data_IF_302109346350
#
_entry.id   IF_302109346350
#
_cell.length_a   1.000
_cell.length_b   1.000
_cell.length_c   1.000
_cell.angle_alpha   90.00
_cell.angle_beta   90.00
_cell.angle_gamma   90.00
#
_symmetry.space_group_name_H-M   'P 1'
#
loop_
_entity.id
_entity.type
_entity.pdbx_description
1 polymer ?
#
# COMPACT_ATOMS: atom_id res chain seq x y z
N UNK A 1 12.04 -2.25 -27.56
CA UNK A 1 12.43 -3.55 -26.52
C UNK A 1 12.78 -3.36 -25.09
N UNK A 2 12.17 -3.01 -24.21
CA UNK A 2 12.54 -2.76 -22.74
C UNK A 2 11.20 -2.87 -22.17
N UNK A 3 10.09 -3.15 -22.32
CA UNK A 3 8.77 -3.98 -21.54
C UNK A 3 9.49 -5.23 -21.40
N UNK A 4 9.41 -5.73 -21.90
CA UNK A 4 10.31 -7.27 -21.89
C UNK A 4 11.45 -7.23 -20.94
N UNK A 5 12.35 -6.62 -21.22
CA UNK A 5 13.59 -6.69 -20.07
C UNK A 5 13.11 -6.53 -18.44
N UNK A 6 12.16 -5.30 -18.04
CA UNK A 6 10.72 -4.91 -17.02
C UNK A 6 10.65 -5.77 -16.36
N UNK A 7 10.04 -6.78 -17.59
CA UNK A 7 9.30 -7.76 -16.81
C UNK A 7 9.60 -9.35 -17.26
N UNK A 8 10.51 -9.36 -17.49
CA UNK A 8 11.42 -10.78 -17.56
C UNK A 8 12.61 -10.96 -16.75
N UNK A 9 13.12 -9.87 -17.03
CA UNK A 9 14.62 -9.81 -16.01
C UNK A 9 14.47 -9.54 -14.73
N UNK A 10 14.20 -10.61 -13.46
CA UNK A 10 14.70 -11.07 -12.06
C UNK A 10 14.95 -9.20 -11.61
N UNK A 11 15.94 -8.56 -11.82
CA UNK A 11 15.71 -7.37 -11.40
C UNK A 11 14.39 -6.47 -11.44
N UNK A 12 14.09 -6.30 -12.94
CA UNK A 12 12.72 -5.43 -13.43
C UNK A 12 11.15 -6.18 -12.19
N UNK A 13 11.10 -7.45 -12.11
CA UNK A 13 10.88 -7.91 -10.90
C UNK A 13 10.42 -7.87 -9.67
N UNK A 14 11.42 -7.87 -9.23
CA UNK A 14 12.22 -7.54 -7.75
C UNK A 14 11.97 -5.82 -7.69
N UNK A 15 12.05 -5.05 -8.56
CA UNK A 15 11.79 -4.16 -8.11
C UNK A 15 10.28 -3.42 -8.05
N UNK A 16 9.53 -4.46 -9.46
CA UNK A 16 8.41 -3.93 -9.51
C UNK A 16 7.50 -4.60 -8.18
N UNK A 17 7.81 -5.39 -7.40
CA UNK A 17 6.87 -6.51 -6.52
C UNK A 17 7.43 -5.47 -5.04
N UNK A 18 8.46 -4.83 -5.40
CA UNK A 18 8.92 -3.96 -4.19
C UNK A 18 7.91 -2.72 -3.96
N UNK A 19 7.49 -2.41 -5.15
CA UNK A 19 6.75 -0.84 -5.43
C UNK A 19 5.47 -1.01 -5.07
N UNK A 20 4.95 -2.78 -5.61
CA UNK A 20 3.68 -2.96 -5.36
C UNK A 20 3.60 -3.67 -3.39
N UNK A 21 4.52 -3.68 -3.42
CA UNK A 21 4.09 -4.01 -1.80
C UNK A 21 4.22 -2.63 -1.08
N UNK A 22 5.58 -1.80 -1.48
CA UNK A 22 4.98 -0.20 -0.71
C UNK A 22 3.87 0.26 -0.84
N UNK A 23 3.11 -0.14 -2.10
CA UNK A 23 1.49 0.60 -1.91
C UNK A 23 0.68 0.29 -1.54
N UNK A 24 0.71 -1.76 -1.08
CA UNK A 24 0.12 -2.47 -0.40
C UNK A 24 -0.11 -1.92 0.90
N UNK A 25 1.41 -1.69 1.75
CA UNK A 25 1.50 -1.63 3.09
C UNK A 25 0.97 -0.44 3.05
N UNK A 26 1.23 0.86 2.39
CA UNK A 26 0.82 1.86 2.17
C UNK A 26 -0.79 2.40 2.53
N UNK A 27 -0.88 1.62 1.68
CA UNK A 27 -2.54 1.46 1.55
C UNK A 27 -3.61 0.33 2.60
N UNK A 28 -2.44 -0.48 3.07
CA UNK A 28 -3.39 -1.12 4.63
C UNK A 28 -3.74 -0.41 5.84
N UNK A 29 -2.12 0.51 6.02
CA UNK A 29 -2.13 1.60 6.69
C UNK A 29 -3.19 2.54 6.87
N UNK A 30 -3.42 3.09 5.26
CA UNK A 30 -4.19 4.24 5.48
C UNK A 30 -5.77 3.35 5.76
N UNK A 31 -5.86 2.04 5.21
CA UNK A 31 -7.17 1.56 5.37
C UNK A 31 -7.07 1.41 6.73
N UNK A 32 -6.13 0.59 7.30
CA UNK A 32 -6.44 0.73 9.20
C UNK A 32 -6.65 1.95 9.81
N UNK A 33 -5.34 3.02 9.76
CA UNK A 33 -5.70 4.27 10.09
C UNK A 33 -7.41 4.83 9.94
N UNK A 34 -7.90 5.02 8.93
CA UNK A 34 -8.82 5.16 8.45
C UNK A 34 -10.32 4.46 9.54
N UNK A 35 -9.87 3.36 9.55
CA UNK A 35 -11.15 2.34 10.38
C UNK A 35 -11.12 3.16 11.61
N UNK A 36 -9.52 2.76 12.49
CA UNK A 36 -9.09 3.52 13.37
C UNK A 36 -9.88 5.01 14.19
N UNK A 37 -9.54 5.76 13.09
CA UNK A 37 -10.17 6.85 13.08
C UNK A 37 -11.82 7.16 13.16
N UNK A 38 -12.25 6.06 12.51
CA UNK A 38 -14.06 6.06 12.71
C UNK A 38 -14.10 5.39 13.97
N UNK A 39 -13.36 4.87 14.38
CA UNK A 39 -14.00 4.30 15.66
C UNK A 39 -13.86 5.08 16.72
N UNK A 40 -12.44 5.93 16.38
CA UNK A 40 -11.84 6.99 17.37
C UNK A 40 -13.00 8.25 17.05
N UNK A 41 -13.40 8.65 15.85
CA UNK A 41 -14.28 9.75 15.87
C UNK A 41 -15.17 9.18 16.20
N UNK A 42 -16.22 8.29 16.41
CA UNK A 42 -17.46 7.52 16.88
C UNK A 42 -17.24 8.00 18.50
N UNK A 43 -16.11 7.87 19.26
CA UNK A 43 -16.30 7.82 20.53
C UNK A 43 -15.69 9.56 20.82
N UNK A 44 -14.74 10.20 19.87
CA UNK A 44 -14.80 11.97 20.20
C UNK A 44 -16.21 12.55 19.99
N UNK A 45 -17.01 12.67 19.32
CA UNK A 45 -17.91 13.24 19.26
C UNK A 45 -19.21 12.97 20.62
N UNK A 46 -18.35 11.70 21.27
CA UNK A 46 -19.77 11.68 22.32
C UNK A 46 -19.29 12.04 23.75
N UNK A 47 -18.26 13.41 24.20
CA UNK A 47 -18.39 14.15 25.42
C UNK A 47 -18.85 15.59 24.75
#
# INVERSE_FOLDING_TARGET
MAWNELLTTDIGLLSLFTIVFILVMGAYIYRYAVRKMDEDGKNAQGK
#
